data_IF_915364826704
#
_entry.id   IF_915364826704
#
_cell.length_a   1.000
_cell.length_b   1.000
_cell.length_c   1.000
_cell.angle_alpha   90.00
_cell.angle_beta   90.00
_cell.angle_gamma   90.00
#
_symmetry.space_group_name_H-M   'P 1'
#
loop_
_entity.id
_entity.type
_entity.pdbx_description
1 polymer ?
#
# COMPACT_ATOMS: atom_id res chain seq x y z
N UNK A 1 -52.95 50.26 -31.55
CA UNK A 1 -51.87 50.26 -31.39
C UNK A 1 -51.65 49.19 -30.54
N UNK A 2 -50.16 49.44 -30.46
CA UNK A 2 -49.62 48.13 -29.37
C UNK A 2 -49.39 47.72 -27.67
N UNK A 3 -49.93 46.72 -27.78
CA UNK A 3 -49.41 46.01 -26.69
C UNK A 3 -48.16 46.01 -25.89
N UNK A 4 -47.62 46.31 -25.35
CA UNK A 4 -45.93 45.75 -24.87
C UNK A 4 -46.13 44.95 -23.12
N UNK A 5 -46.09 44.49 -23.07
CA UNK A 5 -45.31 43.85 -21.16
C UNK A 5 -44.01 42.68 -22.08
N UNK A 6 -43.42 43.80 -20.53
CA UNK A 6 -41.96 42.69 -20.03
C UNK A 6 -40.95 43.44 -20.23
N UNK A 7 -40.98 44.06 -18.68
CA UNK A 7 -39.55 44.50 -17.92
C UNK A 7 -39.50 43.44 -16.49
N UNK A 8 -40.08 42.67 -15.96
CA UNK A 8 -40.17 42.00 -15.24
C UNK A 8 -39.79 40.20 -14.88
N UNK A 9 -38.78 39.65 -15.93
CA UNK A 9 -37.57 38.55 -16.12
C UNK A 9 -36.66 38.62 -15.84
N UNK A 10 -36.10 39.98 -15.88
CA UNK A 10 -34.49 40.01 -16.04
C UNK A 10 -33.92 40.34 -14.40
N UNK A 11 -34.76 40.26 -13.49
CA UNK A 11 -33.92 40.41 -12.01
C UNK A 11 -33.48 38.78 -11.61
N UNK A 12 -34.06 37.87 -11.77
CA UNK A 12 -34.41 36.37 -11.21
C UNK A 12 -33.54 35.59 -11.70
N UNK A 13 -32.85 35.63 -13.03
CA UNK A 13 -31.42 34.77 -13.74
C UNK A 13 -30.64 34.85 -12.97
N UNK A 14 -30.20 36.37 -12.56
CA UNK A 14 -29.01 36.82 -11.69
C UNK A 14 -28.39 36.19 -10.50
N UNK A 15 -29.24 36.00 -9.61
CA UNK A 15 -29.40 35.32 -8.44
C UNK A 15 -29.49 33.52 -8.16
N UNK A 16 -29.55 32.94 -9.30
CA UNK A 16 -29.40 31.38 -9.72
C UNK A 16 -27.97 31.37 -10.11
N UNK A 17 -27.10 32.26 -10.83
CA UNK A 17 -25.74 31.87 -11.56
C UNK A 17 -24.38 32.13 -10.76
N UNK A 18 -25.12 33.04 -9.10
CA UNK A 18 -23.87 33.26 -8.12
C UNK A 18 -24.41 32.02 -6.70
N UNK A 19 -25.55 30.91 -6.92
CA UNK A 19 -25.61 30.44 -6.26
C UNK A 19 -24.75 29.01 -6.17
N UNK A 20 -24.45 28.80 -7.56
CA UNK A 20 -23.79 27.77 -8.50
C UNK A 20 -22.22 27.65 -8.21
N UNK A 21 -21.60 29.02 -7.84
CA UNK A 21 -20.05 28.89 -7.19
C UNK A 21 -19.84 28.73 -6.21
N UNK A 22 -20.79 28.26 -5.22
CA UNK A 22 -20.19 27.77 -3.94
C UNK A 22 -20.73 26.00 -4.28
N UNK A 23 -19.74 25.57 -5.48
CA UNK A 23 -19.50 24.08 -5.52
C UNK A 23 -18.02 24.08 -4.35
N UNK A 24 -18.66 23.52 -3.14
CA UNK A 24 -18.32 22.88 -2.27
C UNK A 24 -16.76 22.44 -3.00
N UNK A 25 -15.63 23.04 -2.36
CA UNK A 25 -14.24 22.45 -2.89
C UNK A 25 -14.26 21.30 -2.08
N UNK A 26 -14.60 20.05 -2.56
CA UNK A 26 -14.52 19.18 -1.73
C UNK A 26 -13.26 18.22 -1.61
N UNK A 27 -12.79 18.36 -0.54
CA UNK A 27 -11.76 18.26 -0.06
C UNK A 27 -11.18 16.39 -0.62
N UNK A 28 -10.61 17.03 -1.66
CA UNK A 28 -10.15 15.76 -2.36
C UNK A 28 -8.90 15.32 -1.90
N UNK A 29 -8.42 14.17 -1.48
CA UNK A 29 -7.10 13.97 -0.97
C UNK A 29 -6.63 13.70 -1.62
N UNK A 30 -5.02 14.01 -1.87
CA UNK A 30 -4.26 13.78 -3.25
C UNK A 30 -2.67 13.55 -2.79
N UNK A 31 -2.27 13.50 -3.79
CA UNK A 31 -0.37 12.87 -3.43
C UNK A 31 -0.41 13.83 -2.87
N UNK A 32 -0.61 15.62 -3.04
CA UNK A 32 0.12 16.93 -2.57
C UNK A 32 0.02 16.98 -0.92
N UNK A 33 -1.19 16.10 -0.66
CA UNK A 33 -1.30 16.33 1.00
C UNK A 33 -0.31 15.53 1.67
N UNK A 34 0.11 14.31 0.84
CA UNK A 34 0.95 13.20 1.49
C UNK A 34 2.35 14.46 1.02
N UNK A 35 2.88 14.79 0.12
CA UNK A 35 4.26 15.52 -0.27
C UNK A 35 4.17 16.61 0.64
N UNK A 36 3.47 17.08 1.16
CA UNK A 36 3.71 18.30 2.36
C UNK A 36 4.40 17.52 3.51
N UNK A 37 3.62 16.40 3.81
CA UNK A 37 4.39 15.64 4.81
C UNK A 37 5.39 15.01 4.83
N UNK A 38 5.60 14.73 3.58
CA UNK A 38 6.67 14.09 2.97
C UNK A 38 8.24 15.10 3.10
N UNK A 39 7.48 16.58 2.96
CA UNK A 39 8.65 17.83 2.64
C UNK A 39 9.05 18.43 4.10
N UNK A 40 8.07 18.43 4.54
CA UNK A 40 8.03 18.62 6.35
C UNK A 40 9.13 17.76 7.31
N UNK A 41 8.68 16.23 6.74
CA UNK A 41 9.85 15.01 7.54
C UNK A 41 11.08 15.16 7.42
N UNK A 42 10.91 15.46 5.54
CA UNK A 42 12.63 15.88 5.15
C UNK A 42 13.22 17.17 5.48
N UNK A 43 12.06 18.21 5.85
CA UNK A 43 12.88 19.44 7.01
C UNK A 43 14.03 19.13 8.01
N UNK A 44 13.13 18.08 8.76
CA UNK A 44 13.49 17.75 9.86
C UNK A 44 14.28 16.48 10.36
N UNK A 45 15.35 16.09 11.46
CA UNK A 45 16.15 14.68 11.80
C UNK A 45 15.08 13.62 11.68
N UNK A 46 15.82 12.48 11.43
CA UNK A 46 15.22 11.39 10.93
C UNK A 46 14.68 11.30 12.67
N UNK A 47 13.36 10.45 12.73
CA UNK A 47 13.28 9.35 14.33
C UNK A 47 12.99 8.01 13.87
N UNK A 48 13.88 7.31 14.23
CA UNK A 48 13.69 6.03 14.12
C UNK A 48 12.52 5.39 14.69
N UNK A 49 11.69 4.67 14.07
CA UNK A 49 10.62 4.08 14.18
C UNK A 49 10.92 3.12 15.81
N UNK A 50 10.20 3.60 16.76
CA UNK A 50 9.89 2.40 18.15
C UNK A 50 9.86 1.33 18.29
N UNK A 51 10.27 0.12 18.62
CA UNK A 51 9.06 -1.33 18.10
C UNK A 51 8.49 -1.30 19.91
N UNK A 52 6.80 -1.27 19.50
CA UNK A 52 6.24 -1.07 20.43
C UNK A 52 6.10 -2.83 20.59
N UNK A 53 6.65 -4.02 20.00
CA UNK A 53 6.03 -5.37 19.85
C UNK A 53 6.55 -6.27 21.04
N UNK A 54 5.82 -6.63 21.95
CA UNK A 54 6.50 -7.48 22.98
C UNK A 54 7.66 -8.55 22.82
N UNK A 55 8.47 -9.23 23.63
CA UNK A 55 9.61 -9.93 23.56
C UNK A 55 9.03 -11.39 22.76
N UNK A 56 7.71 -11.63 23.88
CA UNK A 56 7.08 -12.96 23.18
C UNK A 56 6.80 -13.16 21.71
N UNK A 57 6.44 -11.94 21.26
CA UNK A 57 6.04 -12.05 19.58
C UNK A 57 7.01 -11.63 18.80
N UNK A 58 8.38 -10.55 19.39
CA UNK A 58 9.56 -10.50 18.39
C UNK A 58 9.82 -11.66 18.52
N UNK A 59 10.36 -12.74 19.11
CA UNK A 59 11.42 -13.80 19.15
C UNK A 59 10.28 -15.22 19.08
N UNK A 60 9.30 -15.00 18.23
CA UNK A 60 8.41 -15.72 18.09
C UNK A 60 9.24 -16.72 16.51
N UNK A 61 8.63 -17.83 16.41
CA UNK A 61 8.99 -18.77 15.21
C UNK A 61 8.05 -18.06 14.05
N UNK A 62 8.51 -18.73 13.03
CA UNK A 62 8.15 -18.86 11.74
C UNK A 62 6.96 -19.27 11.57
N UNK A 63 6.88 -20.47 12.02
CA UNK A 63 5.54 -21.52 12.17
C UNK A 63 4.55 -20.70 12.99
N UNK A 64 4.88 -20.48 14.33
CA UNK A 64 4.04 -19.69 14.95
C UNK A 64 3.27 -18.67 14.44
N UNK A 65 3.97 -17.79 14.05
CA UNK A 65 3.87 -16.49 12.99
C UNK A 65 2.54 -16.80 12.11
N UNK A 66 3.31 -18.08 10.87
CA UNK A 66 1.76 -18.13 10.35
C UNK A 66 0.61 -18.73 11.06
N UNK A 67 0.78 -19.41 12.06
CA UNK A 67 -1.24 -19.57 13.44
C UNK A 67 -1.86 -18.22 13.38
N UNK A 68 -1.12 -17.14 13.04
CA UNK A 68 -1.87 -16.02 13.32
C UNK A 68 -2.27 -15.49 12.21
N UNK A 69 -3.80 -15.73 11.76
CA UNK A 69 -4.45 -15.72 10.36
C UNK A 69 -5.63 -14.58 10.81
N UNK A 70 -5.58 -13.60 9.65
CA UNK A 70 -6.39 -12.81 9.63
C UNK A 70 -8.01 -13.29 9.44
N UNK A 71 -8.78 -13.18 10.28
CA UNK A 71 -10.31 -13.40 9.99
C UNK A 71 -11.23 -13.06 8.53
N UNK A 72 -10.82 -13.61 7.62
CA UNK A 72 -12.11 -13.51 6.60
C UNK A 72 -13.27 -12.44 6.77
N UNK A 73 -13.89 -12.94 7.82
CA UNK A 73 -15.06 -12.12 7.95
C UNK A 73 -15.16 -10.93 7.76
N UNK A 74 -13.93 -10.52 8.64
CA UNK A 74 -13.74 -9.09 9.03
C UNK A 74 -13.06 -8.16 7.98
N UNK A 75 -13.17 -8.77 6.97
CA UNK A 75 -12.49 -8.13 5.59
C UNK A 75 -12.79 -6.73 5.53
N UNK A 76 -12.00 -6.00 5.67
CA UNK A 76 -12.40 -4.65 5.51
C UNK A 76 -13.21 -4.10 4.61
N UNK A 77 -14.09 -3.53 4.08
CA UNK A 77 -15.38 -3.56 2.94
C UNK A 77 -16.50 -4.75 2.64
N UNK A 78 -16.15 -5.51 3.64
CA UNK A 78 -16.80 -6.82 3.39
C UNK A 78 -18.35 -6.31 3.53
N UNK A 79 -18.98 -6.02 3.96
CA UNK A 79 -20.15 -5.34 3.97
C UNK A 79 -20.66 -4.54 3.20
N UNK A 80 -19.93 -3.64 2.28
CA UNK A 80 -19.83 -2.65 1.28
C UNK A 80 -20.15 -3.44 -0.25
N UNK A 81 -20.98 -2.37 -1.12
CA UNK A 81 -20.95 -2.88 -2.45
C UNK A 81 -19.52 -2.67 -2.92
N UNK A 82 -18.98 -3.50 -2.96
CA UNK A 82 -17.53 -3.26 -3.96
C UNK A 82 -16.81 -4.61 -4.17
N UNK A 83 -15.59 -4.86 -5.52
CA UNK A 83 -15.04 -5.69 -5.70
C UNK A 83 -14.17 -6.01 -4.67
N UNK A 84 -13.49 -4.62 -4.10
CA UNK A 84 -12.18 -4.43 -3.57
C UNK A 84 -12.49 -4.75 -2.01
N UNK A 85 -11.56 -5.68 -1.03
CA UNK A 85 -11.25 -5.69 0.03
C UNK A 85 -9.98 -6.00 0.84
N UNK A 86 -10.18 -5.12 1.97
CA UNK A 86 -8.71 -5.37 2.67
C UNK A 86 -8.94 -6.42 3.44
N UNK A 87 -7.48 -6.80 3.92
CA UNK A 87 -7.21 -7.20 5.06
C UNK A 87 -5.78 -7.21 5.65
N UNK A 88 -5.63 -7.15 6.90
CA UNK A 88 -4.29 -6.87 7.39
C UNK A 88 -3.26 -7.65 8.34
N UNK A 89 -2.35 -7.52 7.94
CA UNK A 89 -1.29 -8.20 8.59
C UNK A 89 -0.64 -8.00 9.91
N UNK A 90 -0.84 -8.82 10.98
CA UNK A 90 -0.10 -8.71 12.30
C UNK A 90 1.14 -8.28 12.64
N UNK A 91 1.52 -7.73 13.80
CA UNK A 91 3.16 -7.16 14.12
C UNK A 91 3.27 -8.54 14.09
N UNK A 92 4.89 -9.31 14.60
CA UNK A 92 5.14 -10.27 15.05
C UNK A 92 6.51 -10.66 13.97
N UNK A 93 7.45 -11.04 15.16
CA UNK A 93 9.38 -11.36 14.29
C UNK A 93 9.82 -10.58 13.99
N UNK A 94 9.98 -10.26 13.05
CA UNK A 94 10.53 -9.08 12.24
C UNK A 94 10.07 -7.84 11.82
N UNK A 95 8.33 -8.14 12.14
CA UNK A 95 7.62 -6.62 11.96
C UNK A 95 7.33 -6.43 13.39
N UNK A 96 8.25 -5.24 13.56
CA UNK A 96 8.28 -4.68 15.05
C UNK A 96 7.67 -3.30 15.21
N UNK A 97 7.69 -2.55 13.85
CA UNK A 97 7.02 -1.28 14.09
C UNK A 97 5.78 -1.63 13.05
N UNK A 98 4.43 -0.45 13.30
CA UNK A 98 3.34 -0.62 12.48
C UNK A 98 3.71 0.35 11.44
N UNK A 99 2.88 0.23 10.62
CA UNK A 99 2.11 1.18 10.13
C UNK A 99 0.91 1.62 10.11
N UNK A 100 0.43 3.10 9.98
CA UNK A 100 -0.95 3.66 10.11
C UNK A 100 -1.54 3.32 8.91
N UNK A 101 -2.91 2.85 8.25
CA UNK A 101 -3.64 2.76 7.35
C UNK A 101 -5.23 3.61 7.73
N UNK A 102 -5.28 4.41 6.86
CA UNK A 102 -6.02 5.03 6.57
C UNK A 102 -7.24 5.34 5.25
N UNK A 103 -8.22 5.29 5.87
CA UNK A 103 -9.43 5.31 4.67
C UNK A 103 -9.64 6.62 4.57
N UNK A 104 -9.82 6.80 2.88
CA UNK A 104 -10.26 8.14 2.67
C UNK A 104 -11.53 7.90 1.77
N UNK A 105 -12.83 8.62 2.41
CA UNK A 105 -14.16 8.73 1.82
C UNK A 105 -14.06 9.61 0.86
N UNK A 106 -15.89 10.39 0.72
CA UNK A 106 -16.10 11.63 -0.57
C UNK A 106 -16.01 12.50 0.44
N UNK A 107 -15.98 12.45 1.95
CA UNK A 107 -15.98 13.83 2.72
C UNK A 107 -14.82 13.75 3.47
N UNK A 108 -14.08 12.43 4.06
CA UNK A 108 -13.57 12.16 5.51
C UNK A 108 -12.09 11.58 5.22
N UNK A 109 -11.31 11.39 5.98
CA UNK A 109 -10.30 10.31 6.18
C UNK A 109 -10.07 10.16 7.85
N UNK A 110 -10.03 9.07 7.72
CA UNK A 110 -10.39 8.18 9.34
C UNK A 110 -9.43 6.99 8.98
N UNK A 111 -8.93 6.73 10.87
CA UNK A 111 -7.79 5.84 10.71
C UNK A 111 -8.60 4.45 10.77
N UNK A 112 -7.93 3.34 10.38
CA UNK A 112 -8.47 1.79 10.12
C UNK A 112 -7.73 1.53 11.62
N UNK A 113 -8.35 1.51 12.73
CA UNK A 113 -7.65 1.70 14.24
C UNK A 113 -7.62 -0.08 13.95
N UNK A 114 -6.36 -0.60 14.47
CA UNK A 114 -5.81 -1.92 14.82
C UNK A 114 -6.88 -2.60 16.03
N UNK A 115 -7.23 -4.01 15.73
CA UNK A 115 -7.81 -4.48 16.68
C UNK A 115 -7.09 -5.95 16.53
N UNK A 116 -6.71 -6.67 17.86
CA UNK A 116 -6.93 -8.42 17.77
C UNK A 116 -7.87 -8.85 17.52
N UNK A 117 -9.59 -8.56 17.44
CA UNK A 117 -10.09 -8.92 16.96
C UNK A 117 -10.25 -9.20 15.57
N UNK A 118 -9.40 -8.65 14.71
CA UNK A 118 -9.34 -8.61 13.51
C UNK A 118 -8.51 -10.19 13.13
N UNK A 119 -7.73 -10.90 13.92
CA UNK A 119 -7.09 -11.99 14.25
C UNK A 119 -7.23 -13.07 14.87
N UNK A 120 -6.92 -14.48 14.32
CA UNK A 120 -7.02 -15.57 14.92
C UNK A 120 -5.57 -15.63 15.59
N UNK A 121 -5.11 -15.95 16.64
CA UNK A 121 -3.82 -16.39 16.91
C UNK A 121 -3.76 -17.35 17.08
N UNK A 122 -4.60 -18.54 16.70
CA UNK A 122 -4.23 -20.54 16.76
C UNK A 122 -4.05 -20.68 18.44
N UNK A 123 -2.82 -21.29 18.30
CA UNK A 123 -2.20 -21.71 19.47
C UNK A 123 -1.06 -20.84 20.29
N UNK A 124 -0.97 -19.99 19.25
CA UNK A 124 0.37 -18.63 19.75
C UNK A 124 0.05 -18.14 21.35
N UNK A 125 0.66 -18.59 22.16
CA UNK A 125 0.61 -17.81 23.72
C UNK A 125 0.98 -16.33 23.16
N UNK A 126 0.43 -15.72 24.03
CA UNK A 126 0.00 -14.29 23.86
C UNK A 126 -0.46 -13.80 25.03
N UNK A 127 -0.33 -12.72 25.99
CA UNK A 127 -1.02 -11.76 26.79
C UNK A 127 -1.56 -11.00 26.08
N UNK A 128 -3.36 -11.30 26.09
CA UNK A 128 -4.54 -10.58 25.46
C UNK A 128 -4.04 -8.97 26.06
N UNK A 129 -3.63 -8.72 26.64
CA UNK A 129 -3.69 -7.14 26.79
C UNK A 129 -2.22 -6.67 26.30
N UNK A 130 -1.26 -7.31 26.26
CA UNK A 130 -0.08 -7.38 25.36
C UNK A 130 -0.47 -7.05 23.71
N UNK A 131 -1.65 -7.52 23.36
CA UNK A 131 -1.90 -7.59 22.35
C UNK A 131 -2.63 -6.41 21.71
N UNK A 132 -3.73 -5.49 22.74
CA UNK A 132 -4.20 -4.31 22.31
C UNK A 132 -3.48 -3.38 22.27
N UNK A 133 -2.08 -3.21 22.61
CA UNK A 133 -1.62 -1.89 22.28
C UNK A 133 -0.60 -2.36 21.29
N UNK A 134 -1.00 -2.57 20.03
CA UNK A 134 0.22 -3.30 18.73
C UNK A 134 -0.62 -2.28 17.66
N UNK A 135 -0.12 -2.53 16.08
CA UNK A 135 -0.80 -1.77 15.14
C UNK A 135 -0.75 -2.91 13.73
N UNK A 136 -0.93 -2.58 13.00
CA UNK A 136 -1.11 -3.30 11.76
C UNK A 136 0.57 -3.44 11.38
N UNK A 137 0.93 -4.70 10.95
CA UNK A 137 2.34 -4.88 10.36
C UNK A 137 2.26 -4.23 8.40
N UNK A 138 0.93 -4.19 8.42
CA UNK A 138 0.78 -4.05 6.27
C UNK A 138 -0.78 -4.42 5.71
N UNK A 139 -0.72 -4.63 5.11
CA UNK A 139 -2.32 -5.07 4.45
C UNK A 139 -1.97 -5.52 3.19
N UNK A 140 -2.97 -6.09 2.72
CA UNK A 140 -3.24 -6.93 1.22
C UNK A 140 -4.71 -6.51 0.96
N UNK A 141 -4.55 -6.15 -0.29
CA UNK A 141 -5.77 -5.97 -1.69
C UNK A 141 -6.40 -7.03 -1.86
N UNK A 142 -8.01 -7.41 -1.99
CA UNK A 142 -8.40 -8.48 -2.30
C UNK A 142 -9.17 -8.38 -3.40
N UNK A 143 -9.01 -8.95 -4.56
CA UNK A 143 -10.33 -8.58 -5.49
C UNK A 143 -10.78 -9.63 -6.11
N UNK A 144 -12.03 -10.19 -7.11
CA UNK A 144 -12.44 -11.17 -7.59
C UNK A 144 -11.55 -11.44 -9.20
N UNK A 145 -10.52 -11.80 -9.23
CA UNK A 145 -9.50 -12.09 -10.26
C UNK A 145 -9.61 -12.86 -10.84
N UNK A 146 -9.86 -14.47 -10.05
CA UNK A 146 -9.52 -15.47 -11.27
C UNK A 146 -10.90 -16.16 -11.50
N UNK A 147 -11.95 -15.95 -10.47
CA UNK A 147 -13.80 -16.00 -11.26
C UNK A 147 -14.58 -15.41 -10.11
N UNK A 148 -15.50 -15.29 -10.69
CA UNK A 148 -16.73 -14.56 -10.07
C UNK A 148 -17.11 -14.63 -8.64
N UNK A 149 -16.88 -16.54 -8.76
CA UNK A 149 -17.81 -16.63 -7.45
C UNK A 149 -16.50 -16.80 -6.30
N UNK A 150 -15.04 -16.49 -6.72
CA UNK A 150 -14.03 -16.66 -5.43
C UNK A 150 -14.25 -14.87 -5.54
N UNK A 151 -14.07 -14.19 -4.57
CA UNK A 151 -14.26 -12.38 -4.36
C UNK A 151 -13.16 -12.32 -3.37
N UNK A 152 -12.26 -13.07 -3.16
CA UNK A 152 -11.36 -12.69 -2.40
C UNK A 152 -9.34 -13.57 -2.64
N UNK A 153 -9.13 -13.09 -3.79
CA UNK A 153 -8.35 -13.67 -4.18
C UNK A 153 -7.38 -12.20 -3.84
N UNK A 154 -5.58 -12.77 -2.98
CA UNK A 154 -5.14 -11.61 -3.29
C UNK A 154 -4.42 -11.07 -4.00
N UNK A 155 -4.51 -9.84 -4.71
CA UNK A 155 -3.72 -9.31 -5.61
C UNK A 155 -2.85 -8.35 -5.12
N UNK A 156 -2.45 -7.92 -4.19
CA UNK A 156 -1.22 -7.09 -3.51
C UNK A 156 -1.31 -7.36 -2.46
N UNK A 157 0.25 -6.89 -2.04
CA UNK A 157 0.43 -7.30 -0.39
C UNK A 157 1.47 -6.31 -0.31
N UNK A 158 1.45 -5.28 0.82
CA UNK A 158 2.24 -4.36 1.04
C UNK A 158 2.94 -4.58 2.69
N UNK A 159 3.90 -5.29 2.25
CA UNK A 159 4.48 -5.34 4.34
C UNK A 159 6.18 -5.49 3.90
N UNK A 160 6.24 -4.70 5.21
CA UNK A 160 7.85 -4.62 5.32
C UNK A 160 8.51 -3.35 4.23
N UNK A 161 9.79 -2.55 5.46
CA UNK A 161 10.02 -1.55 4.63
C UNK A 161 9.24 -0.54 3.88
N UNK A 162 9.40 -0.59 2.38
CA UNK A 162 8.63 -0.04 1.42
C UNK A 162 8.41 -1.13 0.05
N UNK A 163 8.35 -2.24 0.43
CA UNK A 163 8.46 -3.64 -0.67
C UNK A 163 6.47 -3.58 -0.51
N UNK A 164 6.47 -3.91 -1.75
CA UNK A 164 5.00 -4.43 -2.24
C UNK A 164 5.35 -5.53 -3.47
N UNK A 165 4.11 -6.57 -3.48
CA UNK A 165 3.57 -7.43 -4.64
C UNK A 165 2.22 -7.21 -4.79
N UNK A 166 2.67 -7.80 -6.28
CA UNK A 166 1.15 -7.66 -7.18
C UNK A 166 1.03 -9.01 -8.04
N UNK A 167 -0.16 -9.32 -8.27
CA UNK A 167 -0.27 -10.15 -9.06
C UNK A 167 -1.42 -10.19 -10.30
N UNK A 168 -1.20 -10.54 -11.22
CA UNK A 168 -2.22 -11.20 -12.39
C UNK A 168 -2.98 -12.07 -12.63
N UNK A 169 -4.34 -12.12 -13.61
CA UNK A 169 -4.87 -13.44 -13.13
C UNK A 169 -4.06 -14.30 -13.44
N UNK A 170 -4.56 -15.98 -12.46
CA UNK A 170 -3.66 -17.12 -12.91
C UNK A 170 -2.01 -17.01 -12.18
N UNK A 171 -1.77 -15.57 -11.69
CA UNK A 171 -0.66 -15.93 -11.64
C UNK A 171 -0.41 -16.26 -9.26
N UNK A 172 0.78 -16.52 -9.35
CA UNK A 172 1.23 -16.61 -7.69
C UNK A 172 2.43 -15.99 -7.48
N UNK A 173 2.81 -14.78 -6.33
CA UNK A 173 3.29 -14.12 -5.64
C UNK A 173 4.81 -14.80 -6.28
N UNK A 174 5.99 -13.80 -7.01
CA UNK A 174 7.12 -14.45 -6.97
C UNK A 174 8.10 -13.27 -6.78
N UNK A 175 8.40 -12.34 -7.63
CA UNK A 175 9.39 -11.18 -7.37
C UNK A 175 8.07 -9.59 -6.68
N UNK A 176 9.24 -8.59 -5.55
CA UNK A 176 8.74 -7.52 -5.37
C UNK A 176 9.49 -6.24 -6.28
N UNK A 177 8.25 -5.15 -6.00
CA UNK A 177 8.68 -4.23 -6.15
C UNK A 177 9.61 -3.18 -4.68
N UNK A 178 9.88 -1.70 -4.86
CA UNK A 178 10.00 -1.39 -3.64
C UNK A 178 9.96 -0.03 -4.15
N UNK A 179 9.31 0.76 -3.28
CA UNK A 179 9.14 2.64 -3.03
C UNK A 179 10.34 3.56 -3.82
N UNK A 180 11.44 2.82 -2.69
CA UNK A 180 12.57 3.52 -2.83
C UNK A 180 13.87 2.32 -2.89
N UNK A 181 15.50 2.54 -3.41
CA UNK A 181 16.29 1.85 -2.76
C UNK A 181 17.36 2.70 -2.59
N UNK A 182 18.27 3.05 -1.56
CA UNK A 182 19.17 3.55 -1.60
C UNK A 182 20.52 3.16 -1.04
N UNK A 183 21.13 3.26 -1.66
CA UNK A 183 23.19 2.91 -1.28
C UNK A 183 22.90 0.97 -1.78
N UNK A 184 22.20 0.83 -1.95
CA UNK A 184 22.18 -0.99 -2.49
C UNK A 184 23.05 -1.23 -3.49
N UNK A 185 24.27 -2.24 -2.57
CA UNK A 185 25.40 -2.53 -3.72
C UNK A 185 26.70 -2.24 -3.01
N UNK A 186 26.47 -0.93 -2.14
CA UNK A 186 27.50 -0.09 -1.72
C UNK A 186 28.57 -0.70 -0.36
N UNK A 187 29.63 -0.57 -0.02
CA UNK A 187 29.96 -0.62 0.84
C UNK A 187 29.95 -0.27 2.06
N UNK A 188 29.11 0.84 2.20
CA UNK A 188 28.70 1.30 3.08
C UNK A 188 27.50 1.09 3.75
N UNK A 189 26.91 0.00 3.25
CA UNK A 189 25.72 -0.98 3.13
C UNK A 189 24.68 -0.02 2.94
N UNK A 190 23.82 -1.20 3.04
CA UNK A 190 22.11 -0.37 1.91
C UNK A 190 21.11 0.07 3.21
N UNK A 191 20.46 1.35 2.87
CA UNK A 191 19.68 1.84 3.91
C UNK A 191 17.85 1.03 2.89
N UNK A 192 17.42 0.76 4.30
CA UNK A 192 15.71 0.43 3.53
C UNK A 192 15.22 1.52 4.20
N UNK A 193 14.16 2.10 3.05
CA UNK A 193 13.45 3.23 3.18
C UNK A 193 11.69 2.66 4.04
N UNK A 194 11.18 2.94 4.75
CA UNK A 194 9.80 2.47 4.91
C UNK A 194 8.52 3.37 4.38
N UNK A 195 7.22 2.69 3.73
CA UNK A 195 6.42 2.91 4.29
C UNK A 195 5.53 3.10 5.69
N UNK A 196 4.96 4.51 6.63
CA UNK A 196 5.12 4.67 7.27
C UNK A 196 3.68 4.85 7.67
N UNK A 197 3.09 5.21 6.87
CA UNK A 197 1.37 5.69 6.95
C UNK A 197 0.89 5.44 5.42
N UNK A 198 -0.09 5.26 5.20
CA UNK A 198 -1.06 4.61 4.26
C UNK A 198 -2.42 5.24 4.04
N UNK A 199 -2.88 5.77 2.75
CA UNK A 199 -4.22 6.22 3.35
C UNK A 199 -4.80 5.22 1.45
N UNK A 200 -6.09 4.54 2.08
CA UNK A 200 -6.63 3.99 1.06
C UNK A 200 -8.04 4.35 0.44
N UNK A 201 -8.20 4.96 -0.72
CA UNK A 201 -9.44 5.52 -0.99
C UNK A 201 -10.34 4.12 -1.30
N UNK A 202 -11.40 4.82 -0.65
CA UNK A 202 -12.49 4.00 -0.81
C UNK A 202 -13.35 3.54 -2.33
N UNK A 203 -12.93 2.84 -2.93
CA UNK A 203 -13.95 3.06 -4.42
C UNK A 203 -15.13 2.84 -4.53
N UNK A 204 -15.78 3.23 -5.69
CA UNK A 204 -17.12 3.36 -5.77
C UNK A 204 -17.50 1.76 -5.93
N UNK A 205 -18.78 1.53 -6.20
CA UNK A 205 -19.25 0.21 -6.53
C UNK A 205 -19.01 -0.24 -7.81
N UNK A 206 -18.79 0.86 -8.72
CA UNK A 206 -18.54 0.22 -10.56
C UNK A 206 -16.64 0.34 -10.61
N UNK A 207 -16.24 0.88 -9.67
CA UNK A 207 -14.68 0.76 -9.77
C UNK A 207 -13.97 -0.32 -10.09
N UNK A 208 -12.87 -0.35 -10.71
CA UNK A 208 -12.23 -1.39 -10.99
C UNK A 208 -10.66 -1.26 -11.22
N UNK A 209 -10.80 -0.19 -10.04
CA UNK A 209 -8.82 -0.02 -9.90
C UNK A 209 -9.55 0.89 -8.24
N UNK A 210 -8.04 0.81 -7.88
CA UNK A 210 -7.95 0.83 -6.52
C UNK A 210 -7.11 1.98 -5.94
N UNK A 211 -7.14 3.37 -5.53
CA UNK A 211 -6.29 3.99 -5.10
C UNK A 211 -5.39 4.10 -4.13
N UNK A 212 -4.37 4.12 -3.90
CA UNK A 212 -3.69 3.80 -2.62
C UNK A 212 -2.41 5.03 -2.52
N UNK A 213 -2.51 6.36 -1.38
CA UNK A 213 -1.36 6.73 -1.15
C UNK A 213 -0.79 6.26 0.35
N UNK A 214 0.87 6.63 -0.23
CA UNK A 214 1.37 6.28 0.83
C UNK A 214 2.75 7.25 1.31
N UNK A 215 2.88 7.12 2.07
CA UNK A 215 4.38 8.07 3.35
C UNK A 215 5.42 7.10 3.17
N UNK A 216 7.01 7.54 2.91
CA UNK A 216 7.75 6.90 2.96
C UNK A 216 8.28 7.33 3.60
N UNK A 217 9.52 7.46 4.32
CA UNK A 217 10.10 7.84 5.54
C UNK A 217 11.34 6.96 5.56
N UNK A 218 13.00 7.57 5.93
CA UNK A 218 13.45 6.45 5.66
C UNK A 218 14.88 8.05 6.46
N UNK A 219 16.04 7.54 6.94
CA UNK A 219 16.81 8.11 7.46
C UNK A 219 17.31 9.17 6.84
N UNK A 220 17.82 9.09 5.37
CA UNK A 220 18.08 10.13 4.12
C UNK A 220 16.92 10.63 3.32
N UNK A 221 15.77 9.91 3.42
CA UNK A 221 15.17 10.43 2.50
C UNK A 221 13.42 10.36 2.92
N UNK A 222 12.70 11.30 2.40
CA UNK A 222 11.24 11.39 2.62
C UNK A 222 10.77 11.25 1.14
N UNK A 223 9.24 10.63 1.05
CA UNK A 223 8.37 10.03 -0.16
C UNK A 223 6.80 10.41 0.27
N UNK A 224 6.14 11.02 -1.24
CA UNK A 224 5.01 10.39 -1.37
C UNK A 224 4.68 9.97 -2.42
N UNK A 225 3.65 9.04 -2.46
CA UNK A 225 3.39 7.88 -3.41
C UNK A 225 1.79 7.97 -3.89
N UNK A 226 1.81 8.02 -4.75
CA UNK A 226 0.02 7.38 -5.43
C UNK A 226 0.02 6.16 -6.28
N UNK A 227 -0.31 5.00 -5.82
CA UNK A 227 -0.88 3.86 -6.45
C UNK A 227 -1.96 3.40 -6.73
N UNK A 228 -1.90 3.82 -8.42
CA UNK A 228 -3.36 3.05 -8.88
C UNK A 228 -3.30 1.68 -9.50
N UNK A 229 -3.98 0.69 -9.14
CA UNK A 229 -3.94 -0.58 -9.03
C UNK A 229 -5.17 -1.04 -9.81
N UNK A 230 -4.87 -1.59 -11.14
CA UNK A 230 -6.20 -1.74 -11.99
C UNK A 230 -5.83 -3.53 -12.07
N UNK A 231 -6.45 -4.38 -11.66
CA UNK A 231 -6.38 -5.83 -11.29
C UNK A 231 -7.22 -6.67 -12.90
N UNK A 232 -6.21 -7.24 -13.30
CA UNK A 232 -6.55 -7.99 -14.93
C UNK A 232 -5.78 -9.03 -15.26
N UNK A 233 -5.91 -9.44 -16.40
CA UNK A 233 -4.80 -10.62 -17.06
C UNK A 233 -3.46 -9.98 -16.40
N UNK A 234 -3.11 -9.04 -16.68
CA UNK A 234 -1.79 -8.16 -16.17
C UNK A 234 -2.64 -7.11 -15.00
N UNK A 235 -1.94 -7.55 -14.21
CA UNK A 235 -2.11 -6.25 -13.21
C UNK A 235 -1.46 -5.31 -13.16
N UNK A 236 -1.64 -3.76 -13.15
CA UNK A 236 -1.12 -2.68 -13.67
C UNK A 236 -1.22 -1.90 -12.68
N UNK A 237 -0.05 -1.40 -12.03
CA UNK A 237 0.37 -0.86 -11.14
C UNK A 237 1.24 0.91 -11.45
N UNK A 238 0.06 2.34 -11.81
CA UNK A 238 0.44 3.50 -11.97
C UNK A 238 1.04 4.05 -10.69
N UNK A 239 2.37 4.54 -10.39
CA UNK A 239 3.01 5.00 -9.71
C UNK A 239 3.93 6.29 -9.75
N UNK A 240 2.99 6.90 -9.06
CA UNK A 240 3.61 8.04 -8.88
C UNK A 240 4.43 8.64 -8.07
N UNK A 241 5.16 9.24 -7.42
CA UNK A 241 6.35 9.66 -6.40
C UNK A 241 6.66 10.98 -6.65
N UNK A 242 6.86 11.56 -5.32
CA UNK A 242 7.44 12.96 -5.04
C UNK A 242 8.69 12.29 -3.87
N UNK A 243 9.77 12.42 -4.20
CA UNK A 243 11.31 11.49 -3.36
C UNK A 243 11.68 13.45 -2.75
N UNK A 244 12.25 13.46 -1.28
CA UNK A 244 12.48 14.49 -0.86
C UNK A 244 14.04 14.01 0.04
N UNK A 245 15.26 14.36 -0.68
CA UNK A 245 16.38 14.05 0.29
C UNK A 245 16.30 14.87 1.25
N UNK A 246 16.62 14.27 2.67
CA UNK A 246 16.93 15.08 3.82
C UNK A 246 18.62 15.18 4.16
N UNK A 247 19.20 14.49 3.27
CA UNK A 247 20.50 14.50 3.23
C UNK A 247 21.28 13.45 1.95
N UNK A 248 22.28 14.18 2.12
CA UNK A 248 22.91 12.96 0.35
C UNK A 248 23.22 11.74 0.36
N UNK A 249 23.07 10.74 -0.46
CA UNK A 249 22.95 9.81 -0.85
C UNK A 249 24.05 9.18 -1.87
N UNK A 250 24.74 8.08 -1.46
CA UNK A 250 25.51 7.98 -2.64
C UNK A 250 24.84 6.94 -3.91
N UNK A 251 23.74 6.69 -3.24
CA UNK A 251 23.13 5.78 -4.66
C UNK A 251 21.37 5.64 -4.32
N UNK A 252 20.50 6.36 -5.14
CA UNK A 252 19.54 6.42 -5.08
C UNK A 252 18.88 5.35 -6.79
N UNK A 253 18.18 4.35 -5.73
CA UNK A 253 17.05 2.99 -6.60
C UNK A 253 15.68 3.62 -7.08
N UNK A 254 15.65 3.80 -8.61
CA UNK A 254 13.98 4.62 -9.09
C UNK A 254 13.40 3.00 -9.35
N UNK A 255 12.05 3.30 -8.91
CA UNK A 255 11.20 1.97 -9.38
C UNK A 255 11.99 0.53 -9.38
N UNK A 256 12.37 0.65 -7.93
CA UNK A 256 13.26 -0.89 -7.59
C UNK A 256 12.66 -2.11 -7.82
N UNK A 257 12.68 -3.25 -8.38
CA UNK A 257 12.66 -5.02 -8.45
C UNK A 257 13.53 -5.55 -7.79
N UNK A 258 12.57 -6.41 -6.91
CA UNK A 258 13.23 -7.61 -5.99
C UNK A 258 13.10 -8.88 -6.08
N UNK A 259 13.96 -9.76 -7.19
CA UNK A 259 13.08 -11.15 -7.15
C UNK A 259 14.62 -12.23 -6.95
N UNK A 260 14.46 -13.11 -7.17
CA UNK A 260 15.77 -14.67 -6.70
C UNK A 260 15.57 -15.67 -7.69
N UNK A 261 16.89 -15.57 -8.20
CA UNK A 261 17.23 -17.23 -8.94
C UNK A 261 18.08 -17.68 -8.06
N UNK A 262 17.93 -19.16 -8.20
CA UNK A 262 18.69 -20.26 -7.20
C UNK A 262 19.93 -20.96 -8.19
N UNK A 263 18.93 -21.39 -9.60
CA UNK A 263 19.58 -21.98 -11.03
C UNK A 263 18.57 -21.71 -12.14
N UNK A 264 19.28 -22.65 -12.61
CA UNK A 264 18.12 -22.88 -14.01
C UNK A 264 19.73 -23.14 -15.00
N UNK A 265 18.87 -23.32 -16.81
CA UNK A 265 19.90 -23.94 -17.64
C UNK A 265 21.23 -23.16 -17.68
N UNK A 266 21.21 -21.82 -17.65
CA UNK A 266 22.54 -21.20 -17.99
C UNK A 266 23.37 -21.15 -16.78
N UNK A 267 23.16 -22.23 -15.60
CA UNK A 267 23.36 -22.00 -14.61
C UNK A 267 22.90 -23.19 -13.64
N UNK A 268 23.40 -24.57 -14.08
CA UNK A 268 22.43 -25.88 -13.35
C UNK A 268 22.92 -25.54 -11.82
N UNK A 269 21.96 -26.75 -11.18
CA UNK A 269 21.92 -26.40 -9.77
C UNK A 269 23.63 -27.80 -9.18
N UNK A 270 24.24 -27.45 -8.53
CA UNK A 270 25.51 -28.81 -8.19
C UNK A 270 25.07 -29.64 -7.72
N UNK A 271 23.64 -29.70 -6.81
CA UNK A 271 23.33 -30.49 -6.55
C UNK A 271 22.31 -31.76 -7.36
N UNK A 272 21.94 -32.96 -7.37
CA UNK A 272 20.70 -33.54 -8.27
C UNK A 272 19.42 -32.90 -7.77
N UNK A 273 18.67 -32.22 -8.63
CA UNK A 273 17.22 -31.70 -8.21
C UNK A 273 16.52 -32.12 -9.06
N UNK A 274 15.19 -32.83 -8.80
CA UNK A 274 14.62 -33.29 -9.75
C UNK A 274 13.43 -31.96 -10.40
N UNK A 275 13.98 -30.71 -10.36
CA UNK A 275 13.00 -29.09 -10.71
C UNK A 275 14.50 -28.79 -11.88
N UNK A 276 13.95 -28.95 -13.27
CA UNK A 276 15.45 -28.43 -14.25
C UNK A 276 15.54 -26.88 -13.30
N UNK A 277 14.76 -26.04 -13.03
CA UNK A 277 15.39 -25.06 -12.74
C UNK A 277 14.67 -24.16 -11.30
N UNK A 278 15.31 -23.05 -10.55
CA UNK A 278 14.05 -22.39 -9.75
C UNK A 278 14.44 -21.17 -9.39
N UNK A 279 13.70 -20.12 -9.75
CA UNK A 279 13.88 -18.73 -9.59
C UNK A 279 12.49 -18.37 -10.24
N UNK A 280 12.24 -17.06 -9.42
CA UNK A 280 10.97 -15.91 -9.61
C UNK A 280 11.64 -15.09 -10.74
N UNK A 281 12.84 -14.74 -11.34
CA UNK A 281 12.73 -14.27 -12.70
C UNK A 281 14.16 -14.65 -13.09
N UNK A 282 14.74 -14.99 -14.58
CA UNK A 282 15.88 -15.69 -15.19
C UNK A 282 16.37 -14.68 -15.87
N UNK A 283 16.24 -13.34 -15.75
CA UNK A 283 17.11 -12.39 -16.80
C UNK A 283 16.23 -11.19 -16.68
N UNK A 284 17.10 -9.91 -17.12
CA UNK A 284 17.01 -8.43 -17.12
C UNK A 284 16.51 -8.47 -18.40
N UNK A 285 15.02 -7.48 -18.36
CA UNK A 285 14.81 -6.81 -19.75
C UNK A 285 14.92 -5.45 -20.12
N UNK A 286 15.93 -4.96 -21.03
CA UNK A 286 15.57 -3.21 -21.39
C UNK A 286 15.16 -3.12 -22.73
N UNK A 287 14.42 -2.30 -23.02
CA UNK A 287 14.24 -1.70 -24.07
C UNK A 287 14.76 -0.44 -23.94
N UNK A 288 16.02 -0.27 -24.83
CA UNK A 288 16.60 1.01 -24.74
C UNK A 288 15.91 2.31 -25.89
N UNK A 289 15.96 3.64 -25.10
CA UNK A 289 15.33 4.76 -25.93
C UNK A 289 15.51 4.25 -27.45
#
# INVERSE_FOLDING_TARGET
MKNKPKLMKLRLLGATVLLSMYASSGWAFSIDDVAKQAKDLAGKGYEAPKSNLPSQLREMKYADYQQIQFNRDKAWWSKLKTPFKLEFYHQGMYFDTPVQINEVTASTVHEIKYSPDFFNFGNVKHDPETVKNLGFAGFKVLYPLNSKNKKDDEITSFLGASYFRVIGAGQVYGLSSRGLAIDTALPSGEEFPRFKTFWVERPKPADKHLIIYALLDSPRATGAYRFLITPGKETTVDVQSKVFLRDKVGKLGVAPLTSMYLFGANQPSSQVNFRPALHDSDGLSIHAG
#
